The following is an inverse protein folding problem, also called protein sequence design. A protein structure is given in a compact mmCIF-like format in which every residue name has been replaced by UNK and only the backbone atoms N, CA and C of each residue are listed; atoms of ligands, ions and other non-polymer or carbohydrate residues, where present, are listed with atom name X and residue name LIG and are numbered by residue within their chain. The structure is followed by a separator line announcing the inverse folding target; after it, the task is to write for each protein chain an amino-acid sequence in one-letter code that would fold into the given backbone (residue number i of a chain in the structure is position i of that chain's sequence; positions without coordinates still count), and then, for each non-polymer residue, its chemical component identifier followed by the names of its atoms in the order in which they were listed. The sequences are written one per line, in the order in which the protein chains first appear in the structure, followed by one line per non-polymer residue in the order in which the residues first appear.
data_IF_109414676743
#
_entry.id   IF_109414676743
#
_cell.length_a   1.000
_cell.length_b   1.000
_cell.length_c   1.000
_cell.angle_alpha   90.00
_cell.angle_beta   90.00
_cell.angle_gamma   90.00
#
_symmetry.space_group_name_H-M   'P 1'
#
loop_
_entity.id
_entity.type
_entity.pdbx_description
1 polymer ?
#
# COMPACT_ATOMS: atom_id res chain seq x y z
N UNK A 1 -6.56 -7.48 -15.25
CA UNK A 1 -5.22 -7.65 -15.22
C UNK A 1 -5.24 -8.49 -13.68
N UNK A 2 -4.62 -9.67 -13.70
CA UNK A 2 -4.22 -10.49 -12.07
C UNK A 2 -2.99 -9.76 -11.38
N UNK A 3 -3.68 -9.15 -10.32
CA UNK A 3 -2.55 -8.39 -9.47
C UNK A 3 -2.36 -9.79 -8.46
N UNK A 4 -1.35 -10.25 -8.15
CA UNK A 4 -0.35 -11.20 -7.33
C UNK A 4 0.61 -10.27 -6.58
N UNK A 5 1.06 -11.15 -5.39
CA UNK A 5 2.07 -10.30 -4.16
C UNK A 5 3.43 -10.81 -4.83
N UNK A 6 4.32 -10.04 -5.15
CA UNK A 6 5.34 -10.12 -5.89
C UNK A 6 5.50 -9.75 -7.94
N UNK A 7 4.34 -9.43 -8.57
CA UNK A 7 4.07 -8.79 -9.44
C UNK A 7 5.27 -7.84 -9.63
N UNK A 8 5.23 -7.00 -10.67
CA UNK A 8 6.18 -5.88 -11.02
C UNK A 8 5.55 -5.20 -12.14
N UNK A 9 4.64 -4.00 -11.36
CA UNK A 9 3.35 -3.15 -11.94
C UNK A 9 4.29 -1.61 -12.28
N UNK A 10 3.59 -1.25 -13.48
CA UNK A 10 3.70 0.52 -14.35
C UNK A 10 2.02 1.14 -13.35
N UNK A 11 1.98 2.30 -13.38
CA UNK A 11 0.62 3.21 -13.15
C UNK A 11 0.68 3.79 -14.64
N UNK A 12 -0.06 3.47 -15.23
CA UNK A 12 -0.74 4.19 -16.70
C UNK A 12 -0.95 5.46 -16.48
N UNK A 13 -1.52 6.16 -15.70
CA UNK A 13 -2.03 7.68 -15.38
C UNK A 13 -0.81 8.11 -14.70
N UNK A 14 -0.55 7.71 -13.71
CA UNK A 14 0.84 8.79 -12.71
C UNK A 14 1.69 7.79 -12.51
N UNK A 15 2.47 8.29 -14.37
CA UNK A 15 3.59 7.83 -14.86
C UNK A 15 4.63 7.98 -14.08
N UNK A 16 4.96 9.02 -12.88
CA UNK A 16 6.00 9.62 -11.81
C UNK A 16 5.96 8.42 -10.81
N UNK A 17 4.96 7.61 -10.91
CA UNK A 17 5.18 6.92 -9.44
C UNK A 17 6.21 5.28 -9.94
N UNK A 18 6.70 5.36 -10.97
CA UNK A 18 7.37 4.80 -11.75
C UNK A 18 6.60 2.97 -11.10
N UNK A 19 8.01 2.26 -11.81
CA UNK A 19 8.13 0.91 -11.32
C UNK A 19 7.48 0.59 -9.97
N UNK A 20 6.60 -0.39 -9.37
CA UNK A 20 6.43 -0.86 -8.24
C UNK A 20 5.86 -2.25 -8.28
N UNK A 21 6.68 -2.64 -6.71
CA UNK A 21 6.44 -4.08 -6.70
C UNK A 21 5.18 -4.23 -5.60
N UNK A 22 4.18 -5.01 -6.37
CA UNK A 22 3.20 -5.35 -4.97
C UNK A 22 3.98 -5.90 -3.70
N UNK A 23 3.60 -5.64 -2.42
CA UNK A 23 4.07 -6.46 -1.59
C UNK A 23 2.75 -7.52 -0.67
N UNK A 24 1.62 -6.72 -0.88
CA UNK A 24 0.09 -7.62 -0.38
C UNK A 24 -0.85 -7.44 -1.06
N UNK A 25 -1.45 -7.99 -1.24
CA UNK A 25 -2.98 -7.95 -2.07
C UNK A 25 -3.93 -9.06 -1.01
N UNK A 26 -5.01 -8.18 -1.11
CA UNK A 26 -6.25 -8.73 -0.49
C UNK A 26 -7.24 -8.76 -1.45
N UNK A 27 -8.56 -8.81 -1.36
CA UNK A 27 -10.26 -8.87 -1.60
C UNK A 27 -10.37 -7.47 -2.32
N UNK A 28 -9.94 -6.60 -1.52
CA UNK A 28 -9.99 -4.95 -1.87
C UNK A 28 -9.44 -4.39 -2.57
N UNK A 29 -7.79 -4.62 -2.13
CA UNK A 29 -6.77 -3.79 -2.80
C UNK A 29 -5.72 -4.40 -2.68
N UNK A 30 -4.78 -3.36 -3.45
CA UNK A 30 -2.94 -4.39 -3.66
C UNK A 30 -2.30 -3.23 -2.50
N UNK A 31 -1.11 -3.95 -1.97
CA UNK A 31 -0.56 -2.37 -1.26
C UNK A 31 1.02 -2.28 -2.15
N UNK A 32 1.47 -1.33 -2.97
CA UNK A 32 2.59 -1.11 -3.92
C UNK A 32 3.92 -0.49 -3.41
N UNK A 33 4.84 -1.09 -3.52
CA UNK A 33 5.80 0.02 -3.11
C UNK A 33 6.31 0.67 -4.44
N UNK A 34 6.69 1.62 -4.95
CA UNK A 34 6.95 2.65 -6.24
C UNK A 34 8.34 2.67 -5.69
N UNK A 35 9.00 2.87 -6.90
CA UNK A 35 10.23 3.29 -7.29
C UNK A 35 10.80 4.82 -6.57
N UNK A 36 9.56 5.63 -6.37
CA UNK A 36 9.53 7.07 -5.90
C UNK A 36 9.51 6.75 -4.04
N UNK A 37 9.82 5.56 -3.93
CA UNK A 37 9.84 5.39 -2.44
C UNK A 37 8.44 5.24 -1.49
N UNK A 38 6.97 5.57 -2.58
CA UNK A 38 6.17 5.94 -1.18
C UNK A 38 5.32 4.38 -1.65
N UNK A 39 4.64 4.34 -0.46
CA UNK A 39 3.55 2.84 -0.56
C UNK A 39 2.42 3.14 -0.73
N UNK A 40 1.90 2.80 -2.02
CA UNK A 40 0.14 3.26 -2.27
C UNK A 40 -0.36 1.90 -1.85
N UNK A 41 -1.78 2.37 -1.75
CA UNK A 41 -2.54 1.30 -1.95
C UNK A 41 -3.60 1.67 -2.60
N UNK A 42 -3.93 0.64 -3.75
CA UNK A 42 -4.76 0.66 -4.56
C UNK A 42 -5.84 -0.28 -4.66
N UNK A 43 -7.09 0.03 -4.91
CA UNK A 43 -7.95 -0.51 -4.66
C UNK A 43 -8.53 -1.50 -6.04
N UNK A 44 -9.23 -2.61 -5.97
CA UNK A 44 -9.44 -3.68 -7.01
C UNK A 44 -10.18 -2.76 -7.98
N UNK A 45 -10.83 -1.98 -8.14
CA UNK A 45 -11.48 -1.28 -8.86
C UNK A 45 -10.72 -0.58 -9.89
N UNK A 46 -9.56 -0.10 -9.12
CA UNK A 46 -8.89 0.70 -10.15
C UNK A 46 -7.15 0.02 -10.89
N UNK A 47 -7.21 -1.35 -10.94
CA UNK A 47 -6.25 -2.08 -11.29
C UNK A 47 -6.05 -2.51 -12.70
N UNK A 48 -7.24 -1.54 -13.43
CA UNK A 48 -7.02 -1.51 -15.24
C UNK A 48 -6.04 -0.31 -15.61
N UNK A 49 -5.53 0.22 -14.15
CA UNK A 49 -4.63 1.42 -14.94
C UNK A 49 -2.92 0.62 -14.03
N UNK A 50 -3.22 -0.28 -13.68
CA UNK A 50 -2.31 -1.01 -13.56
C UNK A 50 -1.21 -1.35 -15.03
N UNK A 51 -0.36 -1.70 -15.47
CA UNK A 51 0.17 -2.43 -16.22
C UNK A 51 1.61 -3.33 -15.31
N UNK A 52 1.70 -4.69 -16.34
CA UNK A 52 2.80 -5.33 -15.85
C UNK A 52 3.82 -4.80 -16.40
N UNK A 53 5.20 -4.51 -15.25
CA UNK A 53 6.32 -4.21 -16.34
C UNK A 53 7.42 -5.36 -15.88
N UNK A 54 8.69 -5.73 -16.43
CA UNK A 54 9.58 -5.90 -16.44
C UNK A 54 10.35 -5.84 -14.72
N UNK A 55 10.06 -7.29 -14.65
CA UNK A 55 10.75 -7.29 -12.73
C UNK A 55 12.37 -6.44 -12.82
N UNK A 56 13.11 -6.55 -13.74
CA UNK A 56 14.33 -6.02 -13.88
C UNK A 56 14.70 -4.88 -13.73
N UNK A 57 13.67 -3.59 -13.74
CA UNK A 57 13.46 -2.11 -13.72
C UNK A 57 12.91 -1.78 -12.83
N UNK A 58 12.78 -2.62 -11.61
CA UNK A 58 12.22 -2.09 -10.24
C UNK A 58 13.34 -2.00 -9.52
N UNK A 59 13.83 -0.81 -8.76
CA UNK A 59 14.63 -0.20 -7.93
C UNK A 59 14.76 0.05 -6.55
N UNK A 60 14.35 -1.17 -5.83
CA UNK A 60 14.34 -0.70 -4.52
C UNK A 60 15.01 0.33 -3.43
N UNK A 61 13.72 1.36 -3.57
CA UNK A 61 14.18 2.39 -2.76
C UNK A 61 15.32 2.05 -1.39
N UNK A 62 16.55 2.47 -1.36
CA UNK A 62 17.42 2.26 -0.33
C UNK A 62 16.62 2.65 1.20
N UNK A 63 16.32 1.01 1.84
CA UNK A 63 15.63 0.59 3.50
C UNK A 63 14.93 2.19 3.86
N UNK A 64 14.20 2.06 3.31
CA UNK A 64 13.27 3.07 4.44
C UNK A 64 12.29 2.32 5.91
N UNK A 65 13.00 2.70 6.59
CA UNK A 65 12.19 2.69 8.01
C UNK A 65 10.93 2.51 8.26
N UNK A 66 10.37 1.14 8.58
CA UNK A 66 8.62 1.10 8.43
C UNK A 66 8.17 2.06 9.33
N UNK A 67 7.61 3.42 8.92
CA UNK A 67 6.72 4.73 9.49
C UNK A 67 6.05 3.53 11.23
N UNK A 68 6.44 3.67 11.97
CA UNK A 68 5.83 3.71 13.14
C UNK A 68 4.40 4.06 13.19
N UNK A 69 3.77 3.09 13.04
CA UNK A 69 2.41 3.44 12.96
C UNK A 69 1.77 4.06 14.26
N UNK A 70 0.93 5.00 14.74
CA UNK A 70 1.00 5.07 16.32
C UNK A 70 -0.46 4.53 16.50
N UNK A 71 -0.21 3.27 17.54
CA UNK A 71 -1.28 2.50 17.53
C UNK A 71 -2.28 3.40 18.32
N UNK A 72 -3.25 4.01 17.51
CA UNK A 72 -4.92 4.61 18.36
C UNK A 72 -5.16 3.75 19.77
N UNK A 73 -4.85 3.77 20.67
CA UNK A 73 -5.49 3.45 22.17
C UNK A 73 -7.25 3.95 21.62
N UNK A 74 -7.85 2.43 21.71
CA UNK A 74 -9.71 3.03 21.65
C UNK A 74 -9.19 2.84 23.52
N UNK A 75 -9.45 4.66 23.86
CA UNK A 75 -9.47 5.07 25.17
C UNK A 75 -11.44 4.81 25.02
N UNK A 76 -11.66 3.81 26.04
CA UNK A 76 -12.78 3.76 26.77
C UNK A 76 -13.32 4.86 27.45
N UNK A 77 -14.54 5.57 27.50
CA UNK A 77 -15.26 6.08 28.29
C UNK A 77 -15.51 5.60 29.57
N UNK A 78 -15.64 5.70 30.99
CA UNK A 78 -15.56 4.97 32.40
C UNK A 78 -17.29 4.90 32.19
N UNK A 79 -17.39 4.13 32.66
CA UNK A 79 -18.91 3.87 33.71
C UNK A 79 -18.64 4.82 34.97
N UNK A 80 -19.76 6.44 34.69
CA UNK A 80 -20.03 6.81 35.70
C UNK A 80 -20.81 6.22 36.88
N UNK A 81 -20.80 5.78 38.09
CA UNK A 81 -21.56 5.28 39.00
C UNK A 81 -22.19 6.98 39.41
N UNK A 82 -23.86 6.58 39.43
CA UNK A 82 -24.40 7.49 40.44
C UNK A 82 -24.18 7.94 42.03
N UNK A 83 -23.72 8.66 42.63
CA UNK A 83 -23.83 8.43 44.08
C UNK A 83 -24.95 9.15 44.58
N UNK A 84 -25.02 8.23 45.51
CA UNK A 84 -26.55 8.46 46.50
C UNK A 84 -26.19 10.21 47.17
#
# INVERSE_FOLDING_TARGET
MIVKRGSVVIHSVAKEWGVGKVVEVNEIRATIRFNDGIIRKIVSSHFRSLKPADPSSYLPAAKEVPPVKPRRRTASPKTKKPSL
#
